data_IF_176044846594
#
_entry.id   IF_176044846594
#
_cell.length_a   1.000
_cell.length_b   1.000
_cell.length_c   1.000
_cell.angle_alpha   90.00
_cell.angle_beta   90.00
_cell.angle_gamma   90.00
#
_symmetry.space_group_name_H-M   'P 1'
#
loop_
_entity.id
_entity.type
_entity.pdbx_description
1 polymer ?
#
# COMPACT_ATOMS: atom_id res chain seq x y z
N UNK A 1 23.90 -14.96 3.84
CA UNK A 1 24.31 -14.72 2.31
C UNK A 1 23.68 -15.99 1.34
N UNK A 2 23.24 -16.25 1.38
CA UNK A 2 23.44 -17.88 1.42
C UNK A 2 22.32 -17.43 0.03
N UNK A 3 20.98 -17.06 -0.10
CA UNK A 3 20.29 -17.11 -1.08
C UNK A 3 20.11 -16.01 -2.03
N UNK A 4 21.46 -15.00 -2.16
CA UNK A 4 21.64 -14.18 -3.44
C UNK A 4 22.58 -15.00 -4.38
N UNK A 5 22.96 -15.78 -3.50
CA UNK A 5 24.37 -16.64 -4.29
C UNK A 5 23.64 -17.73 -5.00
N UNK A 6 22.62 -18.41 -4.20
CA UNK A 6 21.76 -19.01 -4.92
C UNK A 6 21.12 -18.68 -6.27
N UNK A 7 20.81 -17.80 -6.41
CA UNK A 7 19.74 -16.98 -7.14
C UNK A 7 20.69 -16.80 -8.36
N UNK A 8 21.82 -15.89 -7.94
CA UNK A 8 23.16 -15.75 -9.54
C UNK A 8 22.91 -17.22 -10.04
N UNK A 9 23.46 -18.32 -9.30
CA UNK A 9 23.93 -19.67 -10.02
C UNK A 9 22.25 -20.07 -10.14
N UNK A 10 20.86 -20.29 -10.17
CA UNK A 10 20.47 -20.37 -11.13
C UNK A 10 20.02 -19.96 -12.26
N UNK A 11 20.25 -18.19 -12.07
CA UNK A 11 20.42 -17.32 -13.16
C UNK A 11 21.61 -17.36 -14.27
N UNK A 12 22.56 -18.37 -13.90
CA UNK A 12 23.39 -18.52 -15.09
C UNK A 12 23.54 -19.59 -15.90
N UNK A 13 22.27 -20.16 -15.26
CA UNK A 13 21.87 -21.61 -16.29
C UNK A 13 21.00 -21.29 -17.33
N UNK A 14 20.44 -20.42 -17.13
CA UNK A 14 19.74 -19.68 -17.87
C UNK A 14 19.63 -19.21 -19.42
N UNK A 15 19.18 -19.28 -20.08
CA UNK A 15 19.12 -18.63 -21.42
C UNK A 15 18.54 -17.30 -22.01
N UNK A 16 19.05 -16.81 -22.74
CA UNK A 16 18.74 -15.42 -22.90
C UNK A 16 17.44 -14.65 -22.94
N UNK A 17 16.28 -15.60 -23.60
CA UNK A 17 14.78 -15.55 -23.94
C UNK A 17 14.36 -16.01 -22.24
N UNK A 18 14.83 -16.98 -21.60
CA UNK A 18 14.23 -17.62 -20.60
C UNK A 18 14.68 -16.01 -19.12
N UNK A 19 15.57 -15.60 -19.51
CA UNK A 19 16.34 -14.13 -18.25
C UNK A 19 15.34 -13.04 -18.84
N UNK A 20 14.96 -12.90 -20.33
CA UNK A 20 14.19 -12.04 -20.68
C UNK A 20 12.85 -12.11 -19.74
N UNK A 21 12.39 -13.61 -20.03
CA UNK A 21 11.41 -13.96 -19.42
C UNK A 21 10.72 -13.55 -17.31
N UNK A 22 12.41 -13.48 -17.14
CA UNK A 22 12.34 -13.30 -15.83
C UNK A 22 12.34 -12.00 -15.40
N UNK A 23 13.04 -11.53 -16.49
CA UNK A 23 12.79 -9.87 -16.66
C UNK A 23 11.59 -9.12 -16.24
N UNK A 24 10.71 -9.77 -17.41
CA UNK A 24 9.28 -9.58 -17.53
C UNK A 24 8.44 -9.47 -16.31
N UNK A 25 8.62 -10.32 -15.84
CA UNK A 25 7.93 -11.11 -14.06
C UNK A 25 8.48 -10.05 -13.25
N UNK A 26 9.47 -9.55 -13.38
CA UNK A 26 10.03 -8.64 -12.78
C UNK A 26 9.43 -7.64 -12.69
N UNK A 27 9.39 -6.78 -13.88
CA UNK A 27 9.05 -5.59 -14.07
C UNK A 27 7.02 -5.52 -14.15
N UNK A 28 6.77 -6.40 -14.61
CA UNK A 28 4.95 -6.60 -13.75
C UNK A 28 5.14 -6.39 -12.49
N UNK A 29 5.78 -7.57 -11.79
CA UNK A 29 5.51 -7.15 -10.03
C UNK A 29 5.92 -5.75 -9.31
N UNK A 30 7.17 -5.33 -10.04
CA UNK A 30 7.62 -3.76 -9.73
C UNK A 30 6.52 -2.84 -10.11
N UNK A 31 5.91 -3.01 -10.95
CA UNK A 31 4.55 -2.03 -11.33
C UNK A 31 3.68 -2.17 -11.27
N UNK A 32 3.23 -3.63 -10.61
CA UNK A 32 2.15 -3.77 -9.36
C UNK A 32 2.44 -2.84 -8.23
N UNK A 33 3.53 -3.06 -7.75
CA UNK A 33 3.78 -2.16 -6.22
C UNK A 33 3.72 -1.06 -6.44
N UNK A 34 4.30 -0.40 -7.28
CA UNK A 34 4.39 0.98 -7.86
C UNK A 34 2.97 1.40 -8.31
N UNK A 35 1.82 0.66 -8.56
CA UNK A 35 0.55 1.61 -9.11
C UNK A 35 -0.05 1.75 -7.80
N UNK A 36 -0.06 0.75 -6.51
CA UNK A 36 -0.13 1.18 -5.09
C UNK A 36 0.36 2.63 -4.77
N UNK A 37 0.01 3.45 -5.68
CA UNK A 37 0.34 5.01 -4.98
C UNK A 37 -0.41 4.35 -3.20
N UNK A 38 0.29 4.60 -2.37
CA UNK A 38 0.09 4.74 -0.68
C UNK A 38 -0.73 5.96 -0.61
N UNK A 39 -2.20 5.11 -0.49
CA UNK A 39 -3.27 5.86 -0.64
C UNK A 39 -2.63 6.90 0.92
N UNK A 40 -2.84 7.89 1.05
CA UNK A 40 -2.22 9.06 2.43
C UNK A 40 -3.29 8.21 3.42
N UNK A 41 -2.82 8.51 4.66
CA UNK A 41 -3.98 8.11 5.53
C UNK A 41 -5.06 8.76 5.18
N UNK A 42 -4.71 9.63 5.35
CA UNK A 42 -6.01 11.00 4.92
C UNK A 42 -7.16 10.65 3.55
N UNK A 43 -6.02 10.06 2.68
CA UNK A 43 -7.34 9.10 1.97
C UNK A 43 -7.85 8.13 1.86
N UNK A 44 -7.49 7.75 2.87
CA UNK A 44 -8.12 6.13 3.65
C UNK A 44 -9.23 6.52 4.83
N UNK A 45 -8.75 7.73 5.51
CA UNK A 45 -9.66 7.89 6.45
C UNK A 45 -11.16 8.60 6.00
N UNK A 46 -11.13 9.31 4.50
CA UNK A 46 -11.79 10.02 3.72
C UNK A 46 -12.81 9.18 3.24
N UNK A 47 -12.76 7.76 3.11
CA UNK A 47 -13.88 6.72 2.25
C UNK A 47 -14.16 6.11 3.79
N UNK A 48 -14.11 6.31 4.67
CA UNK A 48 -14.82 5.12 6.30
C UNK A 48 -15.69 6.72 6.14
N UNK A 49 -16.94 6.36 5.96
CA UNK A 49 -18.07 6.82 6.66
C UNK A 49 -18.57 6.51 7.89
N UNK A 50 -18.50 6.99 8.45
CA UNK A 50 -18.84 6.53 10.10
C UNK A 50 -20.09 7.08 9.71
N UNK A 51 -21.32 5.78 9.94
CA UNK A 51 -22.50 5.72 10.42
C UNK A 51 -23.13 6.04 11.51
N UNK A 52 -23.01 7.43 11.63
CA UNK A 52 -23.09 8.10 13.55
C UNK A 52 -23.79 8.92 13.63
N UNK A 53 -25.00 8.83 14.25
CA UNK A 53 -25.85 9.86 14.59
C UNK A 53 -25.64 10.87 14.40
N UNK A 54 -26.80 11.88 13.97
CA UNK A 54 -26.83 13.46 13.71
C UNK A 54 -25.82 14.12 14.48
N UNK A 55 -25.83 14.01 15.51
CA UNK A 55 -25.03 14.98 16.81
C UNK A 55 -23.56 14.12 17.29
N UNK A 56 -22.80 12.92 16.62
CA UNK A 56 -21.74 12.31 16.84
C UNK A 56 -19.84 12.81 16.78
N UNK A 57 -20.23 13.93 15.75
CA UNK A 57 -19.45 15.11 16.28
C UNK A 57 -19.39 16.34 17.05
N UNK A 58 -20.99 16.48 17.67
CA UNK A 58 -20.57 17.50 18.71
C UNK A 58 -20.28 16.67 19.82
N UNK A 59 -21.12 15.16 20.39
CA UNK A 59 -20.39 14.27 21.42
C UNK A 59 -19.02 14.07 21.52
N UNK A 60 -18.37 14.30 20.54
CA UNK A 60 -16.75 13.66 20.29
C UNK A 60 -16.76 14.99 21.12
N UNK A 61 -16.37 16.13 20.33
CA UNK A 61 -16.07 17.41 20.35
C UNK A 61 -16.37 18.04 21.87
N UNK A 62 -17.69 17.54 22.48
CA UNK A 62 -18.26 17.43 23.56
C UNK A 62 -17.15 16.51 24.54
N UNK A 63 -17.25 16.02 24.72
CA UNK A 63 -15.59 14.54 25.43
C UNK A 63 -14.60 15.22 25.42
N UNK A 64 -14.16 15.48 24.11
CA UNK A 64 -12.71 16.25 24.29
C UNK A 64 -12.49 17.89 24.65
N UNK A 65 -13.51 18.41 25.71
CA UNK A 65 -14.11 19.42 26.38
C UNK A 65 -13.45 20.65 25.32
N UNK A 66 -13.89 20.57 23.85
CA UNK A 66 -14.04 21.64 23.09
C UNK A 66 -15.81 22.15 23.04
N UNK A 67 -15.55 23.51 23.23
CA UNK A 67 -16.65 24.05 22.91
C UNK A 67 -17.23 24.44 21.33
N UNK A 68 -18.60 23.62 21.43
CA UNK A 68 -19.14 23.43 20.39
C UNK A 68 -20.24 24.59 20.30
N UNK A 69 -20.27 25.75 20.08
CA UNK A 69 -20.88 27.36 19.76
C UNK A 69 -20.48 26.91 18.56
N UNK A 70 -22.25 27.10 18.02
CA UNK A 70 -22.62 26.99 16.19
C UNK A 70 -22.30 28.56 15.60
#
# INVERSE_FOLDING_TARGET
>A
MITKQMIQEKLKNLTEEQLNQVYGIIEQLSGAENAVKKLSLMSKLRKIKIDDPEDFSIQVSVSLGRDVSE
#
